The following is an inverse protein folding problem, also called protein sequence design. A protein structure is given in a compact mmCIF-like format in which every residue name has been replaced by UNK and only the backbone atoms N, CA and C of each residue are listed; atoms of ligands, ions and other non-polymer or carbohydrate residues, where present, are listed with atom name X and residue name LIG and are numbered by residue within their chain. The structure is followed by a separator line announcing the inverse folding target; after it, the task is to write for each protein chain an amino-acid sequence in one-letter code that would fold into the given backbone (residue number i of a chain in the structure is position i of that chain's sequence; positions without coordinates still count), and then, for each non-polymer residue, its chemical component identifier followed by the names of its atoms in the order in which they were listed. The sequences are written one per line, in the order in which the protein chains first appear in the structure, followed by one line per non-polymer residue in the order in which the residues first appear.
data_IF_521530978265
#
_entry.id   IF_521530978265
#
_cell.length_a   1.000
_cell.length_b   1.000
_cell.length_c   1.000
_cell.angle_alpha   90.00
_cell.angle_beta   90.00
_cell.angle_gamma   90.00
#
_symmetry.space_group_name_H-M   'P 1'
#
loop_
_entity.id
_entity.type
_entity.pdbx_description
1 polymer ?
#
# COMPACT_ATOMS: atom_id res chain seq x y z
N UNK A 1 -5.80 9.10 17.95
CA UNK A 1 -5.94 7.05 17.70
C UNK A 1 -5.63 6.05 17.06
N UNK A 2 -4.92 5.05 18.28
CA UNK A 2 -4.15 3.87 17.50
C UNK A 2 -4.60 3.37 16.18
N UNK A 3 -3.86 3.37 15.36
CA UNK A 3 -3.99 2.69 13.86
C UNK A 3 -3.60 1.39 13.62
N UNK A 4 -2.20 1.29 13.98
CA UNK A 4 -1.20 0.02 14.14
C UNK A 4 -0.80 -0.14 15.49
N UNK A 5 -0.84 -1.30 15.90
CA UNK A 5 0.23 -1.73 17.58
C UNK A 5 1.17 -2.70 16.94
N UNK A 6 2.55 -3.30 17.18
CA UNK A 6 3.16 -3.68 17.00
C UNK A 6 3.66 -4.27 18.97
N UNK A 7 2.89 -5.45 18.97
CA UNK A 7 3.28 -5.83 20.15
C UNK A 7 4.23 -6.69 20.59
N UNK A 8 5.37 -7.15 20.89
CA UNK A 8 6.86 -7.65 21.22
C UNK A 8 7.03 -8.34 19.49
N UNK A 9 6.53 -7.58 18.47
CA UNK A 9 6.82 -8.45 17.41
C UNK A 9 7.91 -9.16 16.81
N UNK A 10 7.92 -10.66 16.51
CA UNK A 10 9.18 -10.97 16.04
C UNK A 10 8.88 -11.35 14.47
N UNK A 11 9.85 -10.94 13.55
CA UNK A 11 9.63 -11.06 12.16
C UNK A 11 10.70 -11.92 11.57
N UNK A 12 10.51 -12.41 10.49
CA UNK A 12 11.17 -13.39 9.83
C UNK A 12 10.71 -14.31 9.21
N UNK A 13 11.64 -15.48 8.27
CA UNK A 13 11.15 -16.44 7.34
C UNK A 13 11.40 -17.89 7.93
N UNK A 14 10.41 -18.41 8.30
CA UNK A 14 10.82 -19.89 8.71
C UNK A 14 11.40 -20.04 10.13
N UNK A 15 12.59 -20.22 10.28
CA UNK A 15 13.08 -20.35 11.80
C UNK A 15 14.57 -18.88 11.85
N UNK A 16 14.03 -18.18 10.37
CA UNK A 16 15.46 -17.29 10.44
C UNK A 16 14.58 -15.95 10.66
N UNK A 17 15.58 -15.57 12.14
CA UNK A 17 14.72 -14.25 13.10
C UNK A 17 15.99 -13.07 12.63
N UNK A 18 14.68 -12.02 11.30
CA UNK A 18 15.31 -10.96 11.12
C UNK A 18 15.26 -10.01 12.36
N UNK A 19 14.46 -9.86 12.55
CA UNK A 19 14.28 -8.77 14.10
C UNK A 19 12.82 -9.33 15.45
N UNK A 20 13.58 -9.02 16.25
CA UNK A 20 12.75 -9.26 17.54
C UNK A 20 12.47 -8.26 18.71
N UNK A 21 11.12 -8.64 19.39
CA UNK A 21 10.55 -7.38 20.49
C UNK A 21 10.75 -6.19 19.99
N UNK A 22 9.77 -6.29 18.84
CA UNK A 22 9.50 -4.50 17.92
C UNK A 22 8.27 -4.36 18.66
N UNK A 23 8.33 -3.64 19.05
CA UNK A 23 7.32 -2.64 20.40
C UNK A 23 6.87 -0.84 19.23
N UNK A 24 6.04 -1.09 18.41
CA UNK A 24 5.75 0.40 18.28
C UNK A 24 4.39 0.73 17.78
N UNK A 25 3.85 2.11 17.97
CA UNK A 25 2.47 2.24 17.60
C UNK A 25 2.05 3.64 16.65
N UNK A 26 1.77 3.39 15.55
CA UNK A 26 1.23 4.84 14.66
C UNK A 26 -0.09 4.74 14.91
N UNK A 27 0.01 5.97 14.26
CA UNK A 27 -1.34 6.92 14.77
C UNK A 27 -1.97 7.40 13.69
N UNK A 28 -3.36 7.69 13.83
CA UNK A 28 -3.89 8.18 12.12
C UNK A 28 -3.27 9.22 12.08
N UNK A 29 -3.22 9.69 10.48
CA UNK A 29 -3.30 11.08 10.32
C UNK A 29 -1.71 11.57 10.44
N UNK A 30 -1.35 10.62 10.25
CA UNK A 30 0.47 10.78 10.36
C UNK A 30 1.24 9.75 8.94
N UNK A 31 2.24 10.50 8.27
CA UNK A 31 3.14 9.84 7.46
C UNK A 31 4.41 9.29 8.48
N UNK A 32 4.70 8.26 8.67
CA UNK A 32 5.32 7.49 9.14
C UNK A 32 6.51 7.47 8.10
N UNK A 33 7.89 7.03 8.42
CA UNK A 33 9.59 7.27 7.74
C UNK A 33 9.70 5.82 8.30
N UNK A 34 9.88 4.52 7.62
CA UNK A 34 11.01 3.37 8.18
C UNK A 34 12.18 3.45 7.94
N UNK A 35 13.28 3.69 8.31
CA UNK A 35 14.49 4.39 7.92
C UNK A 35 15.57 3.17 8.14
N UNK A 36 16.50 2.79 7.27
CA UNK A 36 17.41 1.90 7.72
C UNK A 36 18.28 1.60 6.39
N UNK A 37 19.31 0.38 6.27
CA UNK A 37 20.14 0.13 5.11
C UNK A 37 19.77 -0.99 4.52
N UNK A 38 19.82 -1.34 3.63
CA UNK A 38 19.17 -2.26 2.27
C UNK A 38 19.67 -3.63 3.26
N UNK A 39 18.55 -4.71 3.35
CA UNK A 39 18.83 -6.01 4.33
C UNK A 39 18.19 -6.00 5.71
N UNK A 40 17.73 -4.79 5.79
CA UNK A 40 17.48 -4.55 8.02
C UNK A 40 16.11 -5.23 7.90
N UNK A 41 15.42 -6.04 7.17
CA UNK A 41 14.33 -6.21 7.49
C UNK A 41 12.94 -5.41 7.51
N UNK A 42 13.36 -4.00 6.50
CA UNK A 42 12.06 -3.07 6.50
C UNK A 42 11.26 -3.90 5.79
N UNK A 43 10.83 -4.37 4.49
CA UNK A 43 9.85 -5.03 3.69
C UNK A 43 9.37 -6.28 4.62
N UNK A 44 9.78 -6.94 4.87
CA UNK A 44 10.09 -8.48 5.87
C UNK A 44 9.14 -7.70 6.53
N UNK A 45 9.01 -6.56 7.44
CA UNK A 45 8.10 -5.74 8.85
C UNK A 45 7.00 -5.68 7.85
N UNK A 46 7.03 -4.60 6.65
CA UNK A 46 5.78 -4.37 6.29
C UNK A 46 4.76 -6.54 5.71
N UNK A 47 5.56 -6.88 4.93
CA UNK A 47 4.91 -8.04 5.28
C UNK A 47 4.31 -8.64 5.86
N UNK A 48 4.67 -8.72 7.25
CA UNK A 48 4.06 -8.51 8.67
C UNK A 48 3.07 -8.05 8.88
N UNK A 49 3.40 -6.95 9.19
CA UNK A 49 2.41 -5.72 9.44
C UNK A 49 0.44 -5.55 8.16
N UNK A 50 1.45 -6.12 6.94
CA UNK A 50 0.03 -6.15 5.87
C UNK A 50 -0.62 -7.82 5.72
N UNK A 51 -0.38 -8.82 6.89
CA UNK A 51 -0.66 -10.08 6.92
C UNK A 51 0.18 -11.00 5.79
N UNK A 52 0.62 -10.59 4.94
CA UNK A 52 1.15 -11.23 3.65
C UNK A 52 2.00 -12.15 4.41
N UNK A 53 3.02 -11.88 5.34
CA UNK A 53 3.76 -13.10 6.47
C UNK A 53 3.61 -13.22 7.67
N UNK A 54 3.23 -14.08 8.25
CA UNK A 54 3.16 -14.78 9.67
C UNK A 54 4.10 -14.10 10.54
N UNK A 55 3.83 -13.57 11.65
CA UNK A 55 4.80 -13.32 12.35
C UNK A 55 5.28 -14.24 12.84
N UNK A 56 6.45 -14.51 13.45
CA UNK A 56 7.61 -15.53 14.21
C UNK A 56 7.03 -15.22 15.67
N UNK A 57 6.60 -14.44 16.40
CA UNK A 57 5.81 -14.11 17.54
C UNK A 57 5.69 -12.78 17.48
N UNK A 58 4.85 -12.15 19.09
CA UNK A 58 3.90 -11.57 18.99
C UNK A 58 3.13 -11.54 18.53
N UNK A 59 2.63 -9.99 17.86
CA UNK A 59 0.76 -9.78 17.17
C UNK A 59 1.62 -8.39 16.33
N UNK A 60 0.71 -8.03 15.52
CA UNK A 60 0.07 -6.90 14.88
C UNK A 60 -1.21 -6.40 14.99
N UNK A 61 -1.73 -5.96 15.23
CA UNK A 61 -3.46 -5.05 15.91
C UNK A 61 -3.78 -3.74 14.75
N UNK A 62 -4.61 -3.84 14.84
CA UNK A 62 -5.05 -2.67 13.68
C UNK A 62 -6.62 -2.14 13.87
N UNK A 63 -6.19 -1.00 14.70
CA UNK A 63 -7.84 -0.54 15.54
C UNK A 63 -7.66 -1.61 16.83
N UNK A 64 -6.92 -2.10 17.63
CA UNK A 64 -7.29 -2.58 18.45
C UNK A 64 -7.62 -4.14 18.27
N UNK A 65 -7.83 -4.49 17.13
CA UNK A 65 -7.90 -5.61 17.07
C UNK A 65 -6.58 -6.23 16.08
N UNK A 66 -6.48 -7.99 16.31
CA UNK A 66 -5.29 -8.38 15.71
C UNK A 66 -5.51 -9.21 14.16
N UNK A 67 -4.45 -8.63 13.57
CA UNK A 67 -4.81 -8.72 12.28
C UNK A 67 -5.26 -10.17 11.86
N UNK A 68 -4.33 -11.96 12.41
CA UNK A 68 -5.02 -12.88 12.25
C UNK A 68 -6.61 -13.12 12.64
N UNK A 69 -7.11 -12.29 13.28
CA UNK A 69 -8.38 -12.08 13.32
C UNK A 69 -9.38 -11.49 12.33
N UNK A 70 -8.78 -11.07 11.34
CA UNK A 70 -9.55 -10.55 10.20
C UNK A 70 -9.65 -11.21 9.07
N UNK A 71 -10.75 -11.87 8.10
CA UNK A 71 -10.85 -12.40 7.01
C UNK A 71 -9.40 -11.71 5.92
N UNK A 72 -9.54 -12.06 4.81
CA UNK A 72 -8.71 -11.38 3.71
C UNK A 72 -9.24 -10.25 2.80
N UNK A 73 -10.49 -10.31 2.80
CA UNK A 73 -11.66 -9.35 2.35
C UNK A 73 -11.78 -8.67 3.72
N UNK A 74 -11.47 -8.13 4.90
CA UNK A 74 -12.15 -7.95 6.07
C UNK A 74 -10.66 -6.78 5.92
N UNK A 75 -9.43 -7.42 6.22
CA UNK A 75 -8.30 -6.79 6.11
C UNK A 75 -8.16 -6.02 4.55
N UNK A 76 -8.43 -6.44 4.01
CA UNK A 76 -8.08 -5.71 2.67
C UNK A 76 -9.21 -3.95 2.22
N UNK A 77 -9.84 -3.97 3.30
CA UNK A 77 -10.85 -2.88 3.63
C UNK A 77 -10.36 -1.72 4.94
N UNK A 78 -9.19 -2.43 5.40
CA UNK A 78 -8.29 -1.91 6.75
C UNK A 78 -7.01 -1.54 5.69
N UNK A 79 -6.32 -1.73 5.18
CA UNK A 79 -5.30 -1.54 4.60
C UNK A 79 -4.64 -1.72 3.47
N UNK A 80 -4.25 -0.97 2.87
CA UNK A 80 -4.03 -1.54 1.34
C UNK A 80 -1.82 -1.30 1.25
N UNK A 81 -1.54 -2.04 0.27
CA UNK A 81 -0.54 -1.99 0.25
C UNK A 81 0.42 -1.52 -1.17
N UNK A 82 1.92 -0.98 -1.59
CA UNK A 82 2.65 -0.53 -2.32
C UNK A 82 3.51 -1.26 -2.35
N UNK A 83 3.93 -2.08 -3.41
CA UNK A 83 5.27 -3.02 -3.14
C UNK A 83 6.05 -2.16 -4.49
N UNK A 84 7.34 -2.61 -3.76
CA UNK A 84 8.29 -2.10 -5.24
C UNK A 84 8.68 -2.75 -6.44
N UNK A 85 7.19 -4.21 -6.14
CA UNK A 85 7.84 -5.17 -6.99
C UNK A 85 7.51 -4.34 -8.48
N UNK A 86 8.30 -4.32 -9.68
CA UNK A 86 7.68 -4.33 -11.24
C UNK A 86 6.11 -4.89 -11.23
N UNK A 87 5.79 -4.22 -11.97
CA UNK A 87 4.33 -4.56 -12.94
C UNK A 87 4.32 -5.70 -13.45
N UNK A 88 3.92 -6.51 -13.94
CA UNK A 88 3.82 -7.45 -15.07
C UNK A 88 3.13 -7.49 -16.00
N UNK A 89 1.69 -6.06 -15.73
CA UNK A 89 0.53 -6.33 -16.52
C UNK A 89 0.26 -5.27 -17.63
N UNK A 90 1.49 -5.08 -18.49
CA UNK A 90 1.73 -4.31 -19.19
C UNK A 90 0.42 -3.28 -20.14
N UNK A 91 -0.83 -4.25 -20.49
CA UNK A 91 -1.61 -4.43 -21.50
C UNK A 91 -2.83 -3.89 -20.96
N UNK A 92 -2.84 -3.60 -19.50
CA UNK A 92 -3.77 -2.76 -19.01
C UNK A 92 -3.69 -1.60 -19.35
N UNK A 93 -4.95 -0.72 -19.36
CA UNK A 93 -5.18 0.59 -19.18
C UNK A 93 -4.68 1.20 -17.70
N UNK A 94 -4.40 2.15 -17.83
CA UNK A 94 -4.40 3.06 -16.19
C UNK A 94 -5.50 2.74 -15.53
N UNK A 95 -7.05 3.14 -15.91
CA UNK A 95 -7.97 3.33 -14.92
C UNK A 95 -8.03 1.74 -14.66
N UNK A 96 -8.27 0.41 -15.57
CA UNK A 96 -8.12 -0.48 -15.21
C UNK A 96 -7.25 -1.19 -14.35
N UNK A 97 -6.08 -0.73 -14.42
CA UNK A 97 -4.90 -1.20 -12.98
C UNK A 97 -5.83 -0.61 -11.57
N UNK A 98 -5.75 0.48 -11.73
CA UNK A 98 -6.69 1.89 -10.70
C UNK A 98 -7.57 0.95 -9.60
N UNK A 99 -8.69 0.70 -10.99
CA UNK A 99 -9.75 -0.31 -10.66
C UNK A 99 -9.29 -1.89 -9.80
N UNK A 100 -8.78 -1.90 -10.05
CA UNK A 100 -8.21 -3.68 -9.14
C UNK A 100 -7.88 -3.18 -7.63
N UNK A 101 -7.92 -2.00 -7.43
CA UNK A 101 -8.19 -1.82 -6.00
C UNK A 101 -9.58 -1.63 -5.23
N UNK A 102 -10.75 -1.39 -6.25
CA UNK A 102 -11.58 -1.44 -5.76
C UNK A 102 -12.02 -2.78 -5.23
N UNK A 103 -11.44 -4.02 -5.79
CA UNK A 103 -11.88 -5.77 -5.53
C UNK A 103 -12.47 -6.14 -3.99
N UNK A 104 -11.86 -5.44 -2.67
CA UNK A 104 -12.48 -5.58 -1.81
C UNK A 104 -13.96 -5.48 -1.96
N UNK A 105 -14.80 -4.32 -2.54
CA UNK A 105 -16.04 -3.86 -2.83
C UNK A 105 -16.80 -4.25 -3.57
N UNK A 106 -16.44 -5.09 -4.91
CA UNK A 106 -17.11 -5.45 -5.48
C UNK A 106 -17.74 -7.12 -5.18
N UNK A 107 -18.90 -7.45 -6.06
CA UNK A 107 -19.60 -8.41 -5.81
C UNK A 107 -18.69 -9.76 -6.44
N UNK A 108 -20.13 -10.75 -6.13
CA UNK A 108 -19.06 -11.71 -6.84
C UNK A 108 -18.36 -12.53 -7.91
N UNK A 109 -19.03 -11.29 -8.77
CA UNK A 109 -18.19 -11.24 -9.97
C UNK A 109 -17.46 -10.57 -10.75
N UNK A 110 -17.32 -9.59 -9.40
CA UNK A 110 -16.10 -8.62 -9.72
C UNK A 110 -16.26 -7.22 -10.18
N UNK A 111 -17.80 -7.09 -10.25
CA UNK A 111 -18.52 -6.25 -11.34
C UNK A 111 -18.34 -5.02 -10.50
N UNK A 112 -17.94 -3.76 -11.33
CA UNK A 112 -17.50 -2.35 -10.73
C UNK A 112 -18.88 -1.53 -10.69
N UNK A 113 -19.52 -0.95 -9.82
CA UNK A 113 -20.55 0.01 -9.76
C UNK A 113 -20.16 1.66 -10.37
N UNK A 114 -21.04 2.43 -10.81
CA UNK A 114 -20.75 3.70 -11.26
C UNK A 114 -20.09 4.69 -10.08
N UNK A 115 -20.11 4.29 -9.16
CA UNK A 115 -19.49 4.72 -8.02
C UNK A 115 -18.04 4.37 -7.65
N UNK A 116 -17.62 3.22 -7.79
CA UNK A 116 -16.20 2.85 -7.84
C UNK A 116 -15.33 3.10 -9.19
N UNK A 117 -15.95 3.24 -10.21
CA UNK A 117 -15.76 4.34 -11.30
C UNK A 117 -15.37 5.68 -11.25
N UNK A 118 -15.93 6.52 -10.30
CA UNK A 118 -16.04 7.60 -9.49
C UNK A 118 -14.73 7.82 -9.13
N UNK A 119 -14.62 6.76 -7.81
CA UNK A 119 -13.29 6.75 -7.02
C UNK A 119 -12.19 7.00 -7.92
N UNK A 120 -12.21 5.56 -8.76
CA UNK A 120 -11.50 5.24 -9.45
C UNK A 120 -10.66 6.49 -10.42
N UNK A 121 -11.83 7.30 -10.75
CA UNK A 121 -10.99 8.67 -11.64
C UNK A 121 -11.04 9.87 -10.51
N UNK A 122 -11.33 9.99 -9.28
CA UNK A 122 -10.77 11.14 -8.27
C UNK A 122 -9.55 10.34 -8.42
N UNK A 123 -9.24 9.14 -7.45
CA UNK A 123 -7.77 8.73 -7.07
C UNK A 123 -7.17 9.14 -8.31
N UNK A 124 -7.05 8.70 -9.42
CA UNK A 124 -6.18 9.20 -10.30
C UNK A 124 -5.79 10.44 -10.51
N UNK A 125 -6.73 11.55 -10.58
CA UNK A 125 -7.05 13.42 -10.39
C UNK A 125 -6.01 13.50 -9.16
N UNK A 126 -6.42 12.94 -7.56
CA UNK A 126 -5.37 12.84 -6.77
C UNK A 126 -4.05 12.89 -6.70
N UNK A 127 -3.01 11.96 -8.18
CA UNK A 127 -1.69 11.44 -8.13
C UNK A 127 -1.74 12.49 -9.58
N UNK A 128 -2.39 13.31 -10.23
CA UNK A 128 -2.05 14.01 -11.59
C UNK A 128 -2.08 13.24 -12.53
N UNK A 129 -2.69 12.01 -12.43
CA UNK A 129 -2.56 10.63 -13.67
C UNK A 129 -3.91 10.96 -14.77
N UNK A 130 -5.22 11.61 -14.18
CA UNK A 130 -6.60 11.78 -14.64
C UNK A 130 -6.46 11.21 -16.54
N UNK A 131 -5.42 12.42 -16.65
CA UNK A 131 -5.43 12.59 -17.93
C UNK A 131 -4.82 11.20 -18.99
N UNK A 132 -4.05 10.25 -18.26
CA UNK A 132 -3.46 8.84 -18.90
C UNK A 132 -4.47 7.81 -18.62
N UNK A 133 -5.66 8.03 -17.82
CA UNK A 133 -6.76 6.58 -17.67
C UNK A 133 -6.88 5.97 -18.96
N UNK A 134 -6.51 6.24 -19.96
CA UNK A 134 -6.99 5.39 -21.03
C UNK A 134 -5.45 4.54 -21.89
N UNK A 135 -4.27 5.44 -21.21
CA UNK A 135 -2.70 4.96 -21.61
C UNK A 135 -2.43 3.47 -21.08
N UNK A 136 -1.68 2.69 -22.16
CA UNK A 136 -1.41 1.58 -21.30
C UNK A 136 0.11 1.31 -20.67
N UNK A 137 -0.49 0.69 -19.44
CA UNK A 137 0.64 0.79 -17.73
C UNK A 137 1.91 0.57 -18.83
N UNK A 138 2.63 -0.29 -19.62
CA UNK A 138 3.61 -0.76 -20.56
C UNK A 138 4.29 0.48 -20.63
N UNK A 139 3.48 2.00 -21.32
CA UNK A 139 3.95 2.68 -22.08
C UNK A 139 4.50 3.98 -20.71
N UNK A 140 4.03 3.70 -19.89
CA UNK A 140 4.28 4.38 -18.67
C UNK A 140 5.84 5.05 -18.21
N UNK A 141 6.44 5.87 -17.69
CA UNK A 141 7.65 5.86 -16.89
C UNK A 141 7.56 5.42 -16.01
N UNK A 142 8.87 5.17 -14.93
CA UNK A 142 8.85 4.68 -13.86
C UNK A 142 8.15 5.46 -12.37
N UNK A 143 8.42 6.89 -13.12
CA UNK A 143 7.36 8.02 -12.12
C UNK A 143 6.04 7.80 -12.02
N UNK A 144 5.37 7.56 -13.48
CA UNK A 144 3.89 7.68 -13.79
C UNK A 144 3.38 6.40 -13.37
N UNK A 145 4.41 5.54 -13.60
CA UNK A 145 3.61 3.93 -13.27
C UNK A 145 3.75 4.10 -11.60
N UNK A 146 4.74 4.38 -10.66
CA UNK A 146 4.32 4.60 -9.27
C UNK A 146 3.49 5.46 -9.12
N UNK A 147 2.90 6.91 -9.11
CA UNK A 147 1.76 7.49 -9.44
C UNK A 147 0.75 6.78 -9.63
N UNK A 148 0.29 5.76 -10.35
CA UNK A 148 -0.83 4.92 -11.05
C UNK A 148 -0.94 3.67 -9.15
N UNK A 149 0.30 2.97 -8.80
CA UNK A 149 0.13 1.96 -8.00
C UNK A 149 -0.60 2.89 -6.40
N UNK A 150 0.20 4.12 -6.48
CA UNK A 150 -0.44 4.95 -5.15
C UNK A 150 -2.17 5.07 -5.90
N UNK A 151 -2.13 5.90 -6.41
CA UNK A 151 -3.77 5.79 -6.74
C UNK A 151 -4.47 4.48 -6.92
N UNK A 152 -4.13 3.26 -7.44
CA UNK A 152 -4.99 1.99 -6.68
C UNK A 152 -4.94 1.76 -5.18
N UNK A 153 -4.15 2.23 -4.60
CA UNK A 153 -3.84 2.41 -3.08
C UNK A 153 -4.90 3.19 -2.52
N UNK A 154 -5.26 4.35 -3.39
CA UNK A 154 -6.22 5.87 -2.67
C UNK A 154 -7.50 5.11 -3.14
N UNK A 155 -7.69 3.99 -4.27
CA UNK A 155 -9.13 3.52 -4.73
C UNK A 155 -8.97 2.43 -3.98
N UNK A 156 -8.67 2.16 -3.37
CA UNK A 156 -9.05 1.02 -1.66
C UNK A 156 -9.49 1.77 -0.99
N UNK A 157 -9.59 3.01 -0.71
CA UNK A 157 -10.44 3.48 0.70
C UNK A 157 -9.93 3.43 1.61
N UNK A 158 -8.52 2.49 2.14
CA UNK A 158 -8.80 1.93 3.12
C UNK A 158 -7.70 3.31 4.31
N UNK A 159 -8.13 3.57 5.10
CA UNK A 159 -7.69 4.03 6.97
C UNK A 159 -6.03 3.93 7.07
N UNK A 160 -5.37 3.02 6.47
CA UNK A 160 -3.83 2.49 6.68
C UNK A 160 -3.15 2.15 4.72
N UNK A 161 -2.31 2.79 4.61
CA UNK A 161 -1.43 2.76 3.17
C UNK A 161 0.03 2.21 3.81
N UNK A 162 0.47 1.05 3.17
CA UNK A 162 1.88 0.42 3.51
C UNK A 162 2.81 1.03 2.10
N UNK A 163 3.77 1.78 2.22
CA UNK A 163 4.58 1.88 0.95
C UNK A 163 5.83 1.25 1.04
N UNK A 164 5.98 0.10 0.11
CA UNK A 164 7.51 -0.09 0.39
C UNK A 164 8.44 0.52 -0.81
N UNK A 165 9.47 1.11 -0.66
CA UNK A 165 10.60 1.88 -1.06
C UNK A 165 9.77 2.58 -2.42
N UNK A 166 8.68 3.50 -1.86
CA UNK A 166 7.51 4.74 -3.07
C UNK A 166 8.45 5.27 -3.97
N UNK A 167 9.74 5.61 -3.86
CA UNK A 167 10.69 6.68 -4.22
C UNK A 167 11.84 5.35 -4.95
N UNK A 168 11.97 3.77 -5.28
CA UNK A 168 12.85 3.56 -6.26
C UNK A 168 13.04 3.92 -7.19
N UNK A 169 14.04 3.87 -8.21
CA UNK A 169 14.17 4.34 -9.27
C UNK A 169 13.36 5.29 -10.19
N UNK A 170 13.24 6.61 -8.83
CA UNK A 170 12.80 7.38 -9.53
C UNK A 170 14.02 8.52 -9.45
N UNK A 171 14.35 9.78 -10.02
CA UNK A 171 15.29 10.76 -10.61
C UNK A 171 14.94 11.62 -8.94
N UNK A 172 15.80 12.45 -8.56
CA UNK A 172 16.06 13.16 -7.72
C UNK A 172 15.03 14.28 -7.34
N UNK A 173 14.56 14.74 -8.54
CA UNK A 173 12.78 15.72 -9.06
C UNK A 173 11.62 14.77 -8.86
N UNK A 174 11.53 14.02 -8.97
CA UNK A 174 10.82 13.25 -9.29
C UNK A 174 10.26 12.70 -7.09
N UNK A 175 11.97 12.20 -6.93
CA UNK A 175 11.63 12.19 -5.35
C UNK A 175 11.12 13.05 -4.85
N UNK A 176 11.17 14.37 -5.04
CA UNK A 176 10.77 15.36 -4.23
C UNK A 176 9.39 15.26 -4.47
N UNK A 177 8.74 15.52 -5.34
CA UNK A 177 7.28 15.65 -6.29
C UNK A 177 6.37 14.19 -5.22
N UNK A 178 7.41 12.71 -4.85
CA UNK A 178 6.58 12.33 -4.65
C UNK A 178 6.28 12.21 -3.12
N UNK A 179 7.26 12.50 -2.29
CA UNK A 179 7.41 12.59 -0.81
C UNK A 179 6.51 13.97 -0.95
N UNK A 180 6.37 14.82 -1.53
CA UNK A 180 4.98 16.32 -1.45
C UNK A 180 3.44 15.51 -1.47
N UNK A 181 3.60 15.03 -2.39
CA UNK A 181 2.14 14.17 -2.47
C UNK A 181 1.70 13.24 -1.46
N UNK A 182 2.59 12.23 -0.95
CA UNK A 182 2.89 11.50 0.06
C UNK A 182 2.04 12.58 1.06
N UNK A 183 2.81 13.36 1.67
CA UNK A 183 2.52 14.24 2.90
C UNK A 183 1.42 14.72 2.74
N UNK A 184 0.84 15.12 1.25
CA UNK A 184 -0.42 15.78 1.37
C UNK A 184 -1.26 15.13 1.15
N UNK A 185 -1.45 13.71 1.13
CA UNK A 185 -2.56 12.45 1.34
C UNK A 185 -2.34 11.91 2.77
N UNK A 186 -1.42 12.11 3.70
CA UNK A 186 -1.33 11.98 4.88
C UNK A 186 -2.31 13.42 5.93
N UNK A 187 -2.57 14.25 5.30
CA UNK A 187 -3.29 15.18 5.92
C UNK A 187 -4.72 15.60 5.30
#
# INVERSE_FOLDING_TARGET
METIALNNLTIGYHHNCIAAHLQATLSAGTLTCLLGSNGMGKSTLLNTMSGALPPLGGTVDIAGKSIAAYSAKALAKQMSIVLTRPITVQQLCVNELVALGRYPYTDHWGRLTSHDETIVMESLSLVGMQAFSQRKVGTLSDGERQKVMIAKALAQQTPIILLDEPTAFLDFPSKIDMLKLLKHLAH
#
